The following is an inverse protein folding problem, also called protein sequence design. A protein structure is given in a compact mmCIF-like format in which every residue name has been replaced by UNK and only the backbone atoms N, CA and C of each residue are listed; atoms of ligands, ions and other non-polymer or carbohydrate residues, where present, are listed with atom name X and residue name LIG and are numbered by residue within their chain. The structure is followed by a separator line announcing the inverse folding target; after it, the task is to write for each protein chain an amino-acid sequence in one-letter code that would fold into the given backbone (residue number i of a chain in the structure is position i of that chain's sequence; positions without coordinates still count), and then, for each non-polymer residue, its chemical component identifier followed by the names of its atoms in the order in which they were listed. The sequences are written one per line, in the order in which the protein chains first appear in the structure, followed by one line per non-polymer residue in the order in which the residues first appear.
data_IF_841697037069
#
_entry.id   IF_841697037069
#
_cell.length_a   1.000
_cell.length_b   1.000
_cell.length_c   1.000
_cell.angle_alpha   90.00
_cell.angle_beta   90.00
_cell.angle_gamma   90.00
#
_symmetry.space_group_name_H-M   'P 1'
#
loop_
_entity.id
_entity.type
_entity.pdbx_description
1 polymer ?
#
# COMPACT_ATOMS: atom_id res chain seq x y z
N UNK A 1 18.04 46.14 55.26
CA UNK A 1 17.32 45.14 55.59
C UNK A 1 16.46 45.55 54.31
N UNK A 2 16.07 44.06 53.49
CA UNK A 2 15.41 43.67 52.33
C UNK A 2 15.80 43.97 51.00
N UNK A 3 15.87 43.24 50.14
CA UNK A 3 15.83 42.84 48.63
C UNK A 3 15.45 43.33 47.78
N UNK A 4 16.10 43.43 46.48
CA UNK A 4 15.25 43.89 45.36
C UNK A 4 15.27 42.98 44.21
N UNK A 5 14.11 42.21 43.80
CA UNK A 5 14.06 41.10 42.96
C UNK A 5 14.55 42.02 41.15
N UNK A 6 14.91 40.63 40.35
CA UNK A 6 15.00 41.27 38.64
C UNK A 6 14.18 41.82 37.93
N UNK A 7 14.78 42.11 36.65
CA UNK A 7 13.89 42.69 36.06
C UNK A 7 12.99 41.99 35.09
N UNK A 8 11.75 41.88 35.14
CA UNK A 8 10.38 41.70 34.31
C UNK A 8 10.22 42.87 34.06
N UNK A 9 10.05 43.21 32.53
CA UNK A 9 8.56 44.53 32.17
C UNK A 9 9.60 45.65 31.54
N UNK A 10 9.96 44.98 29.74
CA UNK A 10 9.81 46.16 28.88
C UNK A 10 10.08 45.65 27.33
N UNK A 11 8.57 45.47 27.06
CA UNK A 11 7.73 45.49 25.90
C UNK A 11 6.29 45.22 25.62
N UNK A 12 5.59 45.40 26.49
CA UNK A 12 3.57 45.72 26.15
C UNK A 12 3.61 47.01 25.44
N UNK A 13 3.88 47.09 24.04
CA UNK A 13 2.94 48.00 22.80
C UNK A 13 3.43 47.88 21.74
N UNK A 14 2.62 46.40 21.28
CA UNK A 14 2.58 47.25 20.07
C UNK A 14 0.57 45.97 20.07
N UNK A 15 -0.37 46.39 19.88
CA UNK A 15 -1.49 45.73 20.26
C UNK A 15 -2.06 45.38 19.08
N UNK A 16 -2.49 44.09 18.97
CA UNK A 16 -3.69 43.29 18.27
C UNK A 16 -4.45 44.15 16.71
N UNK A 17 -3.72 43.10 15.65
CA UNK A 17 -5.13 42.70 14.66
C UNK A 17 -5.15 41.15 14.98
N UNK A 18 -6.63 41.08 15.99
CA UNK A 18 -6.79 39.30 16.10
C UNK A 18 -7.24 39.20 14.26
N UNK A 19 -6.76 38.21 14.50
CA UNK A 19 -7.27 36.95 13.75
C UNK A 19 -7.49 35.79 14.58
N UNK A 20 -8.76 35.30 14.58
CA UNK A 20 -9.12 34.13 15.83
C UNK A 20 -8.46 32.83 15.46
N UNK A 21 -8.92 32.15 16.61
CA UNK A 21 -7.99 30.24 16.15
C UNK A 21 -9.39 29.63 15.51
N UNK A 22 -9.30 30.31 14.35
CA UNK A 22 -10.58 29.44 13.25
C UNK A 22 -10.79 29.90 12.53
N UNK A 23 -9.84 29.02 11.06
CA UNK A 23 -9.61 28.99 9.52
C UNK A 23 -8.91 27.89 9.26
N UNK A 24 -7.79 27.40 9.93
CA UNK A 24 -7.02 26.16 9.37
C UNK A 24 -7.84 24.99 9.74
N UNK A 25 -8.95 24.77 10.58
CA UNK A 25 -9.64 23.51 10.79
C UNK A 25 -11.05 23.71 10.09
N UNK A 26 -11.49 24.94 9.43
CA UNK A 26 -12.65 25.12 8.60
C UNK A 26 -12.00 24.03 6.86
N UNK A 27 -10.89 23.91 6.70
CA UNK A 27 -10.97 23.37 5.18
C UNK A 27 -10.44 22.05 5.43
N UNK A 28 -11.09 21.36 6.16
CA UNK A 28 -10.89 19.72 6.23
C UNK A 28 -9.60 19.32 5.86
N UNK A 29 -8.83 20.30 7.15
CA UNK A 29 -7.09 19.71 7.23
C UNK A 29 -7.25 17.88 7.74
N UNK A 30 -6.00 16.93 7.64
CA UNK A 30 -5.97 16.02 8.15
C UNK A 30 -4.67 16.62 9.65
N UNK A 31 -4.71 15.44 10.25
CA UNK A 31 -2.99 15.40 10.79
C UNK A 31 -2.34 15.76 10.08
N UNK A 32 -1.88 14.76 9.31
CA UNK A 32 -0.61 15.44 8.38
C UNK A 32 -0.74 16.90 7.69
N UNK A 33 -2.14 17.19 7.24
CA UNK A 33 -1.98 18.33 6.71
C UNK A 33 -1.45 19.70 7.92
N UNK A 34 -1.89 19.32 8.95
CA UNK A 34 -1.82 20.01 9.96
C UNK A 34 -0.26 19.92 10.47
N UNK A 35 0.93 19.16 10.71
CA UNK A 35 1.82 18.98 10.58
C UNK A 35 2.53 19.62 9.92
N UNK A 36 2.14 19.40 8.42
CA UNK A 36 2.91 20.56 7.06
C UNK A 36 2.59 21.68 7.77
N UNK A 37 1.54 22.25 8.12
CA UNK A 37 1.16 23.79 7.89
C UNK A 37 1.74 24.61 9.07
N UNK A 38 2.15 24.06 10.48
CA UNK A 38 2.28 24.63 11.88
C UNK A 38 3.90 24.08 12.28
N UNK A 39 4.27 23.62 10.97
CA UNK A 39 5.83 23.46 11.23
C UNK A 39 6.99 23.89 10.34
N UNK A 40 6.38 24.53 9.64
CA UNK A 40 7.37 24.70 8.41
C UNK A 40 7.60 23.39 7.34
N UNK A 41 7.86 23.53 6.06
CA UNK A 41 7.94 22.64 5.55
C UNK A 41 8.78 21.32 5.80
N UNK A 42 8.99 20.43 6.91
CA UNK A 42 9.26 18.75 7.38
C UNK A 42 10.12 18.50 6.14
N UNK A 43 11.28 18.31 5.70
CA UNK A 43 11.73 17.45 4.77
C UNK A 43 11.64 15.92 5.30
N UNK A 44 11.73 15.73 6.66
CA UNK A 44 11.33 14.63 7.60
C UNK A 44 10.24 14.01 7.89
N UNK A 45 10.52 12.44 7.50
CA UNK A 45 9.06 11.48 7.61
C UNK A 45 8.16 11.84 8.84
N UNK A 46 7.20 11.23 9.25
CA UNK A 46 6.38 11.46 10.03
C UNK A 46 6.89 10.41 11.32
N UNK A 47 7.73 10.05 10.72
CA UNK A 47 8.77 9.04 11.97
C UNK A 47 10.15 9.60 11.89
N UNK A 48 10.82 9.33 12.58
CA UNK A 48 12.69 9.83 12.60
C UNK A 48 13.01 8.56 11.82
N UNK A 49 13.81 8.84 11.11
CA UNK A 49 14.73 8.21 9.81
C UNK A 49 14.76 7.03 10.55
N UNK A 50 15.41 7.06 11.56
CA UNK A 50 15.92 5.81 12.67
C UNK A 50 15.09 5.19 13.53
N UNK A 51 14.17 5.36 12.84
CA UNK A 51 12.27 4.60 13.56
C UNK A 51 11.82 3.78 12.57
N UNK A 52 12.46 4.19 11.47
CA UNK A 52 11.90 3.70 9.76
C UNK A 52 12.88 2.66 9.37
N UNK A 53 14.24 3.05 9.85
CA UNK A 53 15.56 2.19 10.12
C UNK A 53 15.31 0.87 11.11
N UNK A 54 14.95 1.39 12.31
CA UNK A 54 14.80 0.25 13.11
C UNK A 54 13.94 -0.59 12.70
N UNK A 55 13.03 -0.06 12.34
CA UNK A 55 11.85 -1.20 11.68
C UNK A 55 12.03 -1.92 10.30
N UNK A 56 13.08 -1.26 9.59
CA UNK A 56 13.47 -2.52 8.41
C UNK A 56 14.92 -2.87 9.25
N UNK A 57 15.09 -2.94 9.87
CA UNK A 57 16.60 -3.79 10.80
C UNK A 57 15.76 -4.66 11.89
N UNK A 58 14.96 -4.35 12.04
CA UNK A 58 14.10 -5.79 12.75
C UNK A 58 14.17 -6.78 12.21
N UNK A 59 13.55 -6.31 11.09
CA UNK A 59 13.16 -7.43 9.63
C UNK A 59 14.13 -7.86 9.28
N UNK A 60 15.72 -7.40 9.24
CA UNK A 60 16.64 -8.18 8.50
C UNK A 60 17.78 -8.73 9.85
N UNK A 61 17.30 -8.00 11.05
CA UNK A 61 18.29 -8.77 12.54
C UNK A 61 18.40 -10.46 12.37
N UNK A 62 17.64 -11.34 12.06
CA UNK A 62 18.03 -13.05 11.93
C UNK A 62 18.85 -13.70 10.72
N UNK A 63 18.59 -12.38 10.16
CA UNK A 63 19.85 -13.39 9.15
C UNK A 63 21.32 -12.46 8.50
N UNK A 64 22.80 -12.83 9.04
CA UNK A 64 23.97 -13.05 9.24
C UNK A 64 24.32 -11.13 9.96
N UNK A 65 25.08 -11.44 11.36
CA UNK A 65 26.32 -10.95 11.44
C UNK A 65 26.93 -10.86 10.26
N UNK A 66 27.38 -9.70 10.01
CA UNK A 66 29.11 -9.23 9.93
C UNK A 66 28.58 -7.76 9.09
N UNK A 67 29.65 -6.87 10.29
CA UNK A 67 29.82 -5.13 10.05
C UNK A 67 30.29 -4.66 8.72
N UNK A 68 29.59 -3.81 8.55
CA UNK A 68 30.69 -2.06 8.22
C UNK A 68 29.84 -1.50 8.48
N UNK A 69 29.85 -0.28 9.14
CA UNK A 69 29.56 1.22 9.86
C UNK A 69 29.72 2.34 8.73
N UNK A 70 29.78 2.67 7.65
CA UNK A 70 29.95 3.54 7.16
C UNK A 70 29.48 3.28 5.57
N UNK A 71 28.32 2.88 5.25
CA UNK A 71 27.45 3.09 3.80
C UNK A 71 26.94 4.59 4.17
N UNK A 72 27.35 5.33 3.46
CA UNK A 72 26.67 6.72 2.66
C UNK A 72 25.52 6.29 1.73
N UNK A 73 24.39 7.43 2.58
CA UNK A 73 23.50 6.96 1.72
C UNK A 73 23.26 6.94 0.05
N UNK A 74 23.36 5.71 -0.28
CA UNK A 74 23.21 5.81 -1.64
C UNK A 74 21.64 7.01 -2.27
N UNK A 75 21.95 7.72 -2.99
CA UNK A 75 20.82 8.34 -3.75
C UNK A 75 19.24 6.72 -4.05
N UNK A 76 18.56 6.92 -4.02
CA UNK A 76 17.69 6.16 -4.17
C UNK A 76 17.25 6.14 -5.72
N UNK A 77 18.16 5.26 -6.37
CA UNK A 77 18.91 4.72 -7.98
C UNK A 77 17.56 3.90 -8.66
N UNK A 78 16.72 4.44 -8.97
CA UNK A 78 15.19 3.61 -9.21
C UNK A 78 14.03 5.07 -9.76
N UNK A 79 14.09 6.09 -9.36
CA UNK A 79 12.83 6.70 -9.91
C UNK A 79 13.24 7.70 -11.05
N UNK A 80 12.19 7.19 -11.92
CA UNK A 80 12.06 7.71 -13.48
C UNK A 80 11.44 8.97 -12.80
N UNK A 81 12.25 10.04 -13.94
CA UNK A 81 11.79 11.33 -13.87
C UNK A 81 10.54 11.66 -15.19
N UNK A 82 9.59 12.47 -14.69
CA UNK A 82 8.64 12.72 -15.59
C UNK A 82 8.03 14.09 -15.56
N UNK A 83 9.02 15.32 -15.25
CA UNK A 83 8.82 16.57 -15.33
C UNK A 83 8.68 17.46 -16.19
N UNK A 84 8.66 16.52 -17.72
CA UNK A 84 8.52 16.60 -18.90
C UNK A 84 6.63 16.60 -19.37
N UNK A 85 5.88 15.94 -18.33
CA UNK A 85 4.50 16.38 -18.42
C UNK A 85 4.16 16.93 -17.25
N UNK A 86 3.19 17.77 -17.36
CA UNK A 86 2.29 19.19 -16.51
C UNK A 86 1.73 17.88 -15.47
N UNK A 87 1.87 18.18 -14.54
CA UNK A 87 1.46 17.40 -13.18
C UNK A 87 -0.16 17.05 -13.56
N UNK A 88 -0.51 18.21 -13.69
CA UNK A 88 -2.34 17.87 -13.75
C UNK A 88 -2.94 16.74 -15.05
N UNK A 89 -1.34 16.33 -16.03
CA UNK A 89 -1.65 15.28 -16.76
C UNK A 89 -1.68 14.13 -16.66
N UNK A 90 -0.80 13.82 -15.71
CA UNK A 90 -0.17 12.99 -15.11
C UNK A 90 -1.35 11.94 -14.56
N UNK A 91 -1.27 10.82 -14.48
CA UNK A 91 -1.78 9.77 -14.07
C UNK A 91 -1.23 8.80 -13.03
N UNK A 92 -1.57 8.94 -12.28
CA UNK A 92 -1.37 7.79 -10.71
C UNK A 92 -2.54 6.78 -10.65
N UNK A 93 -2.01 5.34 -11.11
CA UNK A 93 -2.55 4.30 -11.29
C UNK A 93 -2.70 3.47 -9.78
N UNK A 94 -4.01 3.12 -9.10
CA UNK A 94 -3.82 2.43 -7.82
C UNK A 94 -4.77 1.40 -7.98
N UNK A 95 -4.24 -0.10 -7.25
CA UNK A 95 -5.06 -1.12 -7.89
C UNK A 95 -5.15 -1.84 -6.54
N UNK A 96 -6.73 -2.04 -5.92
CA UNK A 96 -7.23 -2.88 -5.30
C UNK A 96 -6.48 -3.92 -4.57
N UNK A 97 -6.54 -3.95 -2.96
CA UNK A 97 -5.81 -5.55 -2.49
C UNK A 97 -7.07 -6.51 -2.50
N UNK A 98 -7.18 -7.67 -2.00
CA UNK A 98 -7.87 -8.64 -1.10
C UNK A 98 -8.90 -7.86 -0.38
N UNK A 99 -10.02 -8.38 -0.60
CA UNK A 99 -11.35 -7.46 0.49
C UNK A 99 -12.09 -6.48 -0.46
N UNK A 100 -11.72 -6.60 -1.59
CA UNK A 100 -12.39 -5.81 -2.74
C UNK A 100 -13.37 -6.51 -3.27
N UNK A 101 -13.10 -8.01 -3.49
CA UNK A 101 -13.66 -8.49 -4.23
C UNK A 101 -15.50 -8.55 -3.87
N UNK A 102 -16.13 -8.95 -4.67
CA UNK A 102 -17.69 -8.91 -4.69
C UNK A 102 -18.55 -10.08 -5.81
N UNK A 103 -19.18 -10.52 -5.89
CA UNK A 103 -19.89 -11.09 -6.74
C UNK A 103 -20.32 -9.90 -7.77
N UNK A 104 -20.50 -10.27 -8.99
CA UNK A 104 -20.79 -9.49 -10.17
C UNK A 104 -19.45 -8.66 -10.70
N UNK A 105 -18.44 -8.47 -10.29
CA UNK A 105 -17.26 -8.06 -10.44
C UNK A 105 -16.90 -8.19 -11.86
N UNK A 106 -16.02 -7.50 -12.47
CA UNK A 106 -15.86 -7.57 -13.77
C UNK A 106 -17.20 -7.30 -14.79
N UNK A 107 -17.98 -7.43 -14.70
CA UNK A 107 -19.46 -7.17 -15.33
C UNK A 107 -19.17 -5.74 -16.90
N UNK A 108 -19.03 -4.78 -15.54
CA UNK A 108 -18.88 -3.37 -16.57
C UNK A 108 -17.56 -3.94 -17.59
N UNK A 109 -16.77 -4.62 -17.42
CA UNK A 109 -15.80 -4.45 -18.81
C UNK A 109 -15.50 -5.56 -19.49
N UNK A 110 -16.48 -6.73 -19.80
CA UNK A 110 -16.75 -7.69 -20.57
C UNK A 110 -17.26 -7.28 -21.92
N UNK A 111 -17.91 -6.25 -21.74
CA UNK A 111 -17.95 -5.17 -23.66
C UNK A 111 -16.70 -5.02 -24.20
N UNK A 112 -15.66 -4.71 -23.50
CA UNK A 112 -14.42 -4.83 -23.57
C UNK A 112 -13.74 -6.22 -24.31
N UNK A 113 -13.32 -6.56 -25.57
CA UNK A 113 -12.81 -7.22 -26.02
C UNK A 113 -11.45 -7.76 -25.39
N UNK A 114 -10.36 -6.82 -25.04
CA UNK A 114 -9.04 -7.01 -24.87
C UNK A 114 -9.44 -7.42 -23.26
N UNK A 115 -10.58 -6.98 -22.40
CA UNK A 115 -10.41 -7.40 -20.70
C UNK A 115 -11.12 -8.66 -20.75
N UNK A 116 -12.42 -9.10 -21.98
CA UNK A 116 -12.76 -10.41 -21.68
C UNK A 116 -11.57 -11.26 -22.11
N UNK A 117 -10.80 -11.36 -23.01
CA UNK A 117 -9.31 -12.20 -23.59
C UNK A 117 -8.86 -12.25 -22.26
N UNK A 118 -8.60 -11.74 -21.37
CA UNK A 118 -7.83 -11.95 -19.59
C UNK A 118 -8.72 -12.67 -19.23
N UNK A 119 -9.96 -12.76 -18.93
CA UNK A 119 -10.62 -13.75 -18.07
C UNK A 119 -10.35 -15.14 -18.53
N UNK A 120 -10.54 -15.45 -20.02
CA UNK A 120 -10.22 -16.34 -20.96
C UNK A 120 -8.95 -16.92 -20.88
N UNK A 121 -7.76 -16.34 -20.89
CA UNK A 121 -6.52 -16.26 -20.59
C UNK A 121 -6.54 -16.44 -19.43
N UNK A 122 -6.67 -15.96 -18.40
CA UNK A 122 -6.58 -16.75 -16.92
C UNK A 122 -7.42 -17.54 -16.45
N UNK A 123 -8.80 -17.69 -16.65
CA UNK A 123 -9.12 -19.40 -16.95
C UNK A 123 -8.32 -20.58 -17.48
N UNK A 124 -7.82 -21.13 -18.40
CA UNK A 124 -6.30 -21.04 -19.08
C UNK A 124 -5.75 -21.82 -17.76
N UNK A 125 -5.19 -20.49 -17.27
CA UNK A 125 -3.88 -20.91 -16.78
C UNK A 125 -4.14 -21.11 -14.71
N UNK A 126 -5.25 -20.65 -14.75
CA UNK A 126 -6.00 -21.40 -13.42
C UNK A 126 -6.49 -22.74 -13.25
N UNK A 127 -7.19 -22.96 -14.49
CA UNK A 127 -7.77 -24.20 -14.35
C UNK A 127 -9.18 -24.59 -14.45
N UNK A 128 -10.04 -23.11 -14.13
CA UNK A 128 -11.54 -23.41 -13.55
C UNK A 128 -11.83 -21.69 -14.43
N UNK A 129 -13.22 -21.68 -14.29
CA UNK A 129 -13.95 -20.52 -15.09
C UNK A 129 -13.67 -19.32 -13.87
N UNK A 130 -12.75 -18.31 -14.07
CA UNK A 130 -12.62 -17.29 -13.38
C UNK A 130 -13.74 -16.57 -13.55
N UNK A 131 -14.00 -16.35 -14.70
CA UNK A 131 -14.78 -14.96 -15.44
C UNK A 131 -16.43 -15.67 -14.92
N UNK A 132 -16.73 -16.89 -14.42
CA UNK A 132 -18.52 -17.22 -14.01
C UNK A 132 -18.06 -17.07 -12.15
N UNK A 133 -16.90 -17.56 -11.90
CA UNK A 133 -16.85 -17.39 -10.64
C UNK A 133 -17.07 -15.38 -10.24
N UNK A 134 -16.36 -14.44 -10.63
CA UNK A 134 -16.34 -13.31 -10.07
C UNK A 134 -18.11 -13.01 -10.70
N UNK A 135 -18.72 -13.49 -11.66
CA UNK A 135 -20.13 -13.24 -12.01
C UNK A 135 -21.10 -13.59 -11.20
N UNK A 136 -21.12 -14.72 -11.00
CA UNK A 136 -21.65 -15.39 -10.31
C UNK A 136 -21.72 -16.08 -8.38
N UNK A 137 -20.53 -16.01 -8.27
CA UNK A 137 -19.89 -16.72 -7.62
C UNK A 137 -19.72 -18.43 -7.65
N UNK A 138 -19.86 -19.05 -5.83
CA UNK A 138 -21.08 -18.07 -4.76
C UNK A 138 -19.44 -17.20 -3.63
N UNK A 139 -20.34 -16.24 -3.53
CA UNK A 139 -19.56 -15.57 -2.48
C UNK A 139 -18.49 -16.28 -1.62
N UNK A 140 -19.05 -17.17 -0.89
CA UNK A 140 -18.10 -18.29 -0.12
C UNK A 140 -16.96 -18.40 -0.53
N UNK A 141 -16.73 -19.07 -2.45
CA UNK A 141 -16.08 -19.62 -2.54
C UNK A 141 -14.88 -18.61 -3.07
N UNK A 142 -15.68 -17.35 -4.10
CA UNK A 142 -14.66 -16.35 -4.20
C UNK A 142 -13.87 -15.39 -3.01
N UNK A 143 -14.13 -15.59 -1.57
CA UNK A 143 -13.67 -14.70 -0.90
C UNK A 143 -12.49 -16.19 -0.29
N UNK A 144 -12.20 -17.20 -0.52
CA UNK A 144 -11.72 -17.78 -0.36
C UNK A 144 -10.00 -17.14 -0.85
N UNK A 145 -8.69 -17.09 0.10
CA UNK A 145 -7.69 -16.50 -0.73
C UNK A 145 -7.05 -16.97 -2.02
N UNK A 146 -7.30 -18.69 -2.15
CA UNK A 146 -6.59 -19.37 -3.41
C UNK A 146 -8.07 -18.62 -4.62
N UNK A 147 -8.88 -18.02 -4.52
CA UNK A 147 -9.68 -17.52 -5.93
C UNK A 147 -9.59 -16.07 -5.69
N UNK A 148 -10.14 -15.42 -4.47
CA UNK A 148 -10.17 -13.80 -4.51
C UNK A 148 -8.67 -13.13 -4.80
N UNK A 149 -7.35 -13.58 -4.85
CA UNK A 149 -6.12 -12.85 -5.05
C UNK A 149 -6.18 -13.00 -6.61
N UNK A 150 -6.28 -14.42 -7.48
CA UNK A 150 -6.03 -14.07 -8.87
C UNK A 150 -7.57 -13.10 -9.50
N UNK A 151 -9.00 -13.57 -8.65
CA UNK A 151 -10.09 -12.84 -8.72
C UNK A 151 -9.84 -10.97 -8.94
N UNK A 152 -9.45 -10.40 -7.99
CA UNK A 152 -9.34 -9.54 -7.80
C UNK A 152 -8.44 -8.72 -9.09
N UNK A 153 -6.85 -9.53 -9.49
CA UNK A 153 -5.85 -9.20 -9.96
C UNK A 153 -6.59 -9.02 -11.68
N UNK A 154 -7.07 -10.20 -12.02
CA UNK A 154 -7.41 -10.23 -13.49
C UNK A 154 -8.60 -9.20 -13.96
N UNK A 155 -9.51 -8.86 -12.62
CA UNK A 155 -10.47 -8.17 -12.82
C UNK A 155 -9.76 -6.64 -12.86
N UNK A 156 -8.83 -6.11 -12.21
CA UNK A 156 -8.22 -5.25 -12.09
C UNK A 156 -7.55 -4.97 -13.70
N UNK A 157 -6.68 -5.83 -13.86
CA UNK A 157 -5.70 -6.22 -15.42
C UNK A 157 -7.19 -5.61 -16.64
N UNK A 158 -8.41 -6.28 -16.53
CA UNK A 158 -9.21 -6.12 -17.03
C UNK A 158 -9.97 -4.73 -17.78
N UNK A 159 -9.69 -4.37 -16.11
CA UNK A 159 -10.37 -2.42 -16.27
C UNK A 159 -9.13 -1.90 -16.56
N UNK A 160 -8.12 -2.13 -16.33
CA UNK A 160 -6.80 -1.80 -17.06
C UNK A 160 -6.84 -1.67 -18.49
N UNK A 161 -7.02 -2.79 -19.50
CA UNK A 161 -7.53 -2.39 -20.56
C UNK A 161 -8.49 -1.92 -21.20
N UNK A 162 -9.56 -1.71 -20.56
CA UNK A 162 -10.65 -1.53 -21.06
C UNK A 162 -10.12 0.38 -20.84
N UNK A 163 -9.91 1.01 -19.93
CA UNK A 163 -9.56 2.51 -19.52
C UNK A 163 -8.73 2.46 -20.18
N UNK A 164 -7.31 2.27 -20.88
CA UNK A 164 -6.59 2.33 -21.49
C UNK A 164 -7.35 2.43 -22.84
N UNK A 165 -8.07 2.16 -23.74
CA UNK A 165 -8.90 2.22 -24.67
C UNK A 165 -9.65 3.30 -24.64
N UNK A 166 -10.25 3.88 -23.62
CA UNK A 166 -10.94 4.88 -23.46
C UNK A 166 -10.63 6.46 -22.83
N UNK A 167 -9.11 6.08 -22.37
CA UNK A 167 -8.49 7.32 -22.13
C UNK A 167 -6.88 7.11 -22.50
N UNK A 168 -6.64 7.83 -23.61
CA UNK A 168 -5.02 7.87 -24.36
C UNK A 168 -4.11 8.43 -22.94
N UNK A 169 -5.06 9.41 -22.26
CA UNK A 169 -4.14 9.99 -21.24
C UNK A 169 -3.29 9.02 -20.40
N UNK A 170 -4.10 7.99 -19.58
CA UNK A 170 -4.01 6.57 -18.81
C UNK A 170 -2.63 6.24 -19.97
N UNK A 171 -2.74 5.41 -21.14
CA UNK A 171 -1.97 5.28 -21.96
C UNK A 171 -0.53 5.64 -22.09
N UNK A 172 -0.85 6.93 -21.96
CA UNK A 172 0.61 7.91 -22.47
C UNK A 172 1.59 8.63 -21.36
N UNK A 173 0.41 8.69 -20.28
CA UNK A 173 0.57 10.08 -19.11
C UNK A 173 0.71 9.34 -17.66
N UNK A 174 0.86 7.90 -17.33
CA UNK A 174 1.14 7.07 -16.44
C UNK A 174 2.23 7.04 -16.07
N UNK A 175 2.56 8.35 -14.86
CA UNK A 175 3.82 8.20 -14.37
C UNK A 175 4.34 7.27 -12.87
N UNK A 176 3.07 6.70 -12.32
CA UNK A 176 3.13 6.09 -11.35
C UNK A 176 2.11 5.36 -11.28
N UNK A 177 2.68 3.93 -10.32
CA UNK A 177 1.70 3.07 -10.48
C UNK A 177 1.90 2.49 -9.27
N UNK A 178 0.68 2.37 -7.88
CA UNK A 178 1.13 1.07 -6.59
C UNK A 178 -0.33 0.76 -6.52
N UNK A 179 -0.18 -0.72 -5.89
CA UNK A 179 -1.29 -1.47 -5.13
C UNK A 179 -0.94 -2.04 -4.12
N UNK A 180 -2.02 -2.24 -3.57
CA UNK A 180 -2.53 -2.70 -2.53
C UNK A 180 -2.00 -4.39 -1.83
N UNK A 181 -1.12 -4.95 -1.35
CA UNK A 181 -0.78 -6.09 -1.28
C UNK A 181 -1.34 -7.04 -2.47
N UNK A 182 -2.07 -7.57 -3.04
CA UNK A 182 -1.98 -8.38 -4.15
C UNK A 182 -2.14 -7.29 -5.42
N UNK A 183 -2.63 -6.45 -5.05
CA UNK A 183 -2.85 -5.18 -6.20
C UNK A 183 -1.20 -5.05 -6.59
N UNK A 184 -0.16 -5.09 -5.60
CA UNK A 184 1.42 -5.02 -6.24
C UNK A 184 1.10 -5.32 -7.33
N UNK A 185 0.90 -6.79 -7.77
CA UNK A 185 1.02 -7.25 -8.51
C UNK A 185 0.51 -6.59 -10.22
N UNK A 186 -0.80 -6.39 -10.39
CA UNK A 186 -1.44 -5.11 -10.69
C UNK A 186 -0.54 -4.32 -11.33
N UNK A 187 -0.25 -3.48 -9.96
CA UNK A 187 0.96 -2.22 -10.38
C UNK A 187 2.11 -2.86 -11.14
N UNK A 188 2.72 -4.34 -10.77
CA UNK A 188 4.03 -4.45 -11.68
C UNK A 188 3.88 -4.88 -13.15
N UNK A 189 2.90 -5.40 -13.34
CA UNK A 189 2.17 -5.83 -14.91
C UNK A 189 1.53 -3.96 -15.38
N UNK A 190 0.64 -3.08 -14.85
CA UNK A 190 0.89 -2.08 -15.68
C UNK A 190 1.93 -1.29 -15.53
N UNK A 191 3.18 -1.13 -14.59
CA UNK A 191 3.86 -0.56 -15.23
C UNK A 191 5.16 -1.42 -15.78
N UNK A 192 4.97 -2.37 -16.63
CA UNK A 192 5.62 -3.07 -17.40
C UNK A 192 6.74 -4.31 -17.27
N UNK A 193 6.62 -4.59 -15.65
CA UNK A 193 7.75 -5.19 -14.75
C UNK A 193 7.80 -6.64 -14.95
N UNK A 194 6.45 -7.06 -15.14
CA UNK A 194 5.63 -8.69 -15.39
C UNK A 194 4.77 -8.82 -16.61
N UNK A 195 4.91 -9.78 -17.16
CA UNK A 195 3.33 -9.98 -17.90
C UNK A 195 2.40 -10.45 -17.51
N UNK A 196 1.21 -10.54 -17.66
CA UNK A 196 -0.13 -10.96 -17.23
C UNK A 196 0.08 -12.35 -16.74
N UNK A 197 0.23 -12.74 -17.84
CA UNK A 197 0.86 -14.59 -17.42
C UNK A 197 1.52 -14.45 -16.10
N UNK A 198 2.56 -14.31 -16.38
CA UNK A 198 3.71 -14.38 -15.77
C UNK A 198 3.33 -14.07 -14.31
N UNK A 199 2.65 -12.81 -13.74
CA UNK A 199 2.21 -12.42 -12.82
C UNK A 199 0.69 -13.30 -12.33
N UNK A 200 0.27 -13.74 -12.78
CA UNK A 200 -1.15 -14.54 -12.96
C UNK A 200 -0.31 -15.92 -12.40
N UNK A 201 0.62 -16.45 -13.14
CA UNK A 201 1.39 -17.97 -12.42
C UNK A 201 1.66 -17.73 -10.95
N UNK A 202 2.35 -16.84 -10.78
CA UNK A 202 3.27 -15.86 -9.40
C UNK A 202 2.03 -15.65 -8.51
N UNK A 203 0.95 -15.79 -8.93
CA UNK A 203 0.09 -14.60 -7.93
C UNK A 203 -0.91 -16.29 -8.19
N UNK A 204 -1.12 -17.13 -8.52
CA UNK A 204 -1.87 -18.26 -8.17
C UNK A 204 -0.87 -19.43 -7.20
N UNK A 205 0.59 -19.52 -7.48
CA UNK A 205 1.16 -20.04 -6.10
C UNK A 205 1.18 -19.32 -5.31
N UNK A 206 1.43 -18.06 -4.92
CA UNK A 206 0.96 -17.12 -3.87
C UNK A 206 -0.09 -17.56 -3.25
N UNK A 207 -1.20 -17.15 -4.15
CA UNK A 207 -2.72 -17.67 -3.28
C UNK A 207 -2.61 -19.02 -2.69
N UNK A 208 -1.58 -19.99 -3.13
CA UNK A 208 -2.06 -21.50 -3.17
C UNK A 208 -0.94 -21.56 -1.54
N UNK A 209 0.31 -21.14 -1.85
CA UNK A 209 1.12 -21.03 -0.64
C UNK A 209 0.53 -20.47 1.24
N UNK A 210 0.20 -19.16 0.67
CA UNK A 210 -0.78 -18.18 1.85
C UNK A 210 -1.82 -18.69 2.42
N UNK A 211 -2.56 -19.95 1.59
CA UNK A 211 -3.76 -20.28 1.91
C UNK A 211 -3.19 -21.54 2.61
N UNK A 212 -2.36 -22.07 2.35
CA UNK A 212 -1.84 -23.49 2.84
C UNK A 212 -1.12 -22.80 4.44
N UNK A 213 -0.50 -22.41 4.49
CA UNK A 213 -0.21 -21.39 5.64
C UNK A 213 -1.11 -21.26 6.80
N UNK A 214 -2.28 -20.65 6.14
CA UNK A 214 -3.56 -20.27 6.87
C UNK A 214 -4.08 -21.70 7.54
N UNK A 215 -3.83 -23.10 6.91
CA UNK A 215 -4.41 -23.71 7.45
C UNK A 215 -3.51 -24.63 8.55
N UNK A 216 -2.54 -24.37 9.18
CA UNK A 216 -1.02 -24.73 9.94
C UNK A 216 -1.55 -23.32 11.17
N UNK A 217 -1.74 -22.90 11.14
CA UNK A 217 -2.32 -22.25 11.92
C UNK A 217 -3.80 -20.85 12.15
N UNK A 218 -4.54 -21.65 12.94
CA UNK A 218 -5.59 -20.48 13.62
C UNK A 218 -4.74 -19.28 13.99
N UNK A 219 -5.35 -17.61 12.84
CA UNK A 219 -4.91 -16.47 13.01
C UNK A 219 -5.56 -15.34 12.34
N UNK A 220 -5.84 -14.34 12.70
CA UNK A 220 -6.77 -13.41 12.19
C UNK A 220 -6.48 -11.97 11.99
N UNK A 221 -7.03 -10.79 11.43
CA UNK A 221 -6.14 -9.81 11.35
C UNK A 221 -7.52 -8.94 11.82
N UNK A 222 -7.13 -7.69 12.70
CA UNK A 222 -7.94 -6.54 13.80
C UNK A 222 -6.76 -5.39 12.80
N UNK A 223 -7.83 -4.08 12.34
CA UNK A 223 -7.58 -2.72 12.52
C UNK A 223 -7.28 -2.39 13.52
N UNK A 224 -6.35 -1.45 14.38
CA UNK A 224 -6.83 -0.66 15.36
C UNK A 224 -6.37 0.46 15.49
N UNK A 225 -7.12 1.51 16.14
CA UNK A 225 -6.84 2.44 16.43
C UNK A 225 -5.71 3.29 16.93
N UNK A 226 -4.90 4.03 16.30
CA UNK A 226 -3.61 4.66 17.17
C UNK A 226 -3.71 6.34 16.98
N UNK A 227 -3.21 6.72 17.99
CA UNK A 227 -2.97 8.16 17.52
C UNK A 227 -1.67 8.51 18.59
N UNK A 228 -1.22 9.71 18.29
CA UNK A 228 0.36 9.87 19.29
C UNK A 228 0.62 9.99 20.47
N UNK A 229 -0.62 9.55 21.16
CA UNK A 229 -0.23 8.65 23.06
C UNK A 229 -0.26 7.30 23.16
N UNK A 230 -0.72 6.50 21.71
CA UNK A 230 -0.92 5.37 21.77
C UNK A 230 -0.09 4.60 22.02
N UNK A 231 0.36 3.58 23.17
CA UNK A 231 1.45 2.56 23.02
C UNK A 231 1.18 1.11 22.84
N UNK A 232 0.98 1.35 21.01
CA UNK A 232 1.02 0.23 20.27
C UNK A 232 2.13 -0.76 21.09
N UNK A 233 3.42 -0.73 20.89
CA UNK A 233 4.67 -1.62 21.23
C UNK A 233 4.16 -2.32 22.23
N UNK A 234 3.73 -1.37 23.34
CA UNK A 234 3.30 -1.91 24.49
C UNK A 234 2.47 -3.28 24.88
N UNK A 235 1.38 -2.53 24.03
CA UNK A 235 -0.08 -3.14 23.82
C UNK A 235 0.15 -4.67 23.09
N UNK A 236 0.98 -4.78 22.02
CA UNK A 236 1.26 -5.79 21.19
C UNK A 236 2.37 -6.78 22.02
N UNK A 237 3.18 -6.22 23.10
CA UNK A 237 3.94 -6.72 23.53
C UNK A 237 3.12 -7.82 25.05
N UNK A 238 2.09 -7.11 25.63
CA UNK A 238 0.81 -7.40 26.20
C UNK A 238 0.21 -8.67 25.49
N UNK A 239 -0.33 -8.51 24.70
CA UNK A 239 -0.95 -9.76 23.61
C UNK A 239 0.03 -10.65 23.52
N UNK A 240 1.21 -10.64 23.31
CA UNK A 240 2.20 -11.78 23.27
C UNK A 240 2.93 -12.26 24.50
N UNK A 241 2.66 -11.28 25.63
CA UNK A 241 3.19 -12.23 27.16
C UNK A 241 1.18 -12.99 26.99
N UNK A 242 0.15 -12.17 27.15
CA UNK A 242 -1.17 -13.07 27.00
C UNK A 242 -1.01 -14.38 26.32
N UNK A 243 -0.71 -13.93 25.15
CA UNK A 243 -1.05 -16.02 24.66
C UNK A 243 0.11 -16.98 25.16
N UNK A 244 1.05 -16.17 25.50
CA UNK A 244 1.97 -17.18 25.66
C UNK A 244 1.68 -17.59 27.93
N UNK A 245 1.15 -17.12 28.12
CA UNK A 245 0.21 -17.27 29.65
C UNK A 245 -0.79 -18.52 29.16
N UNK A 246 -1.47 -18.77 28.47
CA UNK A 246 -2.09 -19.24 27.50
C UNK A 246 -1.71 -20.78 26.89
N UNK A 247 -0.89 -20.81 26.99
CA UNK A 247 0.17 -21.77 25.39
C UNK A 247 -0.22 -21.70 24.26
N UNK A 248 -0.72 -20.40 24.04
CA UNK A 248 -1.27 -20.37 22.43
C UNK A 248 0.05 -19.61 21.88
N UNK A 249 0.47 -19.82 20.33
CA UNK A 249 1.32 -19.10 19.29
C UNK A 249 1.28 -17.47 20.02
N UNK A 250 1.83 -17.03 20.23
CA UNK A 250 2.31 -15.25 20.62
C UNK A 250 3.02 -14.41 19.73
N UNK A 251 2.19 -14.75 18.04
CA UNK A 251 2.72 -13.97 16.95
C UNK A 251 1.78 -12.98 16.90
N UNK A 252 1.96 -11.90 17.35
CA UNK A 252 0.92 -10.70 17.45
C UNK A 252 1.58 -9.15 16.51
N UNK A 253 1.54 -9.03 15.64
CA UNK A 253 2.42 -8.00 14.18
C UNK A 253 1.90 -7.10 13.78
N UNK A 254 2.60 -6.08 13.13
CA UNK A 254 1.75 -4.82 12.18
C UNK A 254 1.80 -5.41 11.11
N UNK A 255 0.76 -5.73 10.48
CA UNK A 255 0.37 -6.37 9.08
C UNK A 255 0.28 -5.10 8.00
N UNK A 256 -0.28 -4.13 8.49
CA UNK A 256 -0.32 -3.05 7.47
C UNK A 256 -0.21 -1.63 7.89
N UNK A 257 -0.11 -0.71 7.33
CA UNK A 257 0.14 0.76 7.80
C UNK A 257 -0.82 1.41 6.76
N UNK A 258 -1.74 1.78 7.42
CA UNK A 258 -2.92 2.50 6.27
C UNK A 258 -3.17 3.69 5.90
N UNK A 259 -2.92 4.47 7.11
CA UNK A 259 -3.24 5.81 7.52
C UNK A 259 -2.53 6.27 8.86
N UNK A 260 -2.55 7.95 8.71
CA UNK A 260 -1.83 8.45 10.13
C UNK A 260 -2.71 8.46 11.20
N UNK A 261 -3.16 8.36 12.43
CA UNK A 261 -3.70 9.04 13.19
C UNK A 261 -5.06 8.53 13.57
N UNK A 262 -5.56 8.26 12.63
CA UNK A 262 -6.87 7.43 12.77
C UNK A 262 -6.75 5.62 12.30
N UNK A 263 -7.35 4.74 13.08
CA UNK A 263 -7.49 3.25 12.43
C UNK A 263 -8.75 2.89 12.88
N UNK A 264 -10.06 2.51 12.48
CA UNK A 264 -10.91 1.80 12.87
C UNK A 264 -10.77 0.23 13.77
N UNK A 265 -11.28 -0.24 14.23
CA UNK A 265 -11.41 -1.38 14.90
C UNK A 265 -12.37 -2.35 14.26
N UNK A 266 -11.72 -3.16 13.44
CA UNK A 266 -12.52 -4.11 12.77
C UNK A 266 -12.01 -5.56 12.93
N UNK A 267 -12.35 -6.26 13.08
CA UNK A 267 -11.97 -7.83 12.19
C UNK A 267 -11.87 -7.75 10.85
N UNK A 268 -10.57 -8.19 10.19
CA UNK A 268 -10.73 -8.11 8.72
C UNK A 268 -11.41 -9.89 8.63
N UNK A 269 -12.35 -9.51 7.80
CA UNK A 269 -12.97 -10.92 6.92
C UNK A 269 -11.91 -11.26 6.40
N UNK A 270 -10.55 -11.92 6.53
CA UNK A 270 -9.60 -12.72 6.03
C UNK A 270 -9.22 -13.78 7.02
N UNK A 271 -8.89 -14.73 6.34
CA UNK A 271 -8.88 -16.37 6.43
C UNK A 271 -7.45 -16.28 7.54
N UNK A 272 -6.52 -15.35 7.83
CA UNK A 272 -5.44 -15.71 8.57
C UNK A 272 -5.16 -14.28 8.40
N UNK A 273 -3.44 -14.29 9.11
CA UNK A 273 -2.64 -13.42 9.47
C UNK A 273 -1.55 -13.24 8.47
N UNK A 274 -2.05 -12.41 7.50
CA UNK A 274 -1.34 -12.56 6.33
C UNK A 274 -0.34 -11.17 6.31
N UNK A 275 0.89 -10.81 5.69
CA UNK A 275 2.21 -9.89 6.15
C UNK A 275 2.72 -9.76 7.00
N UNK A 276 2.89 -11.44 7.34
CA UNK A 276 3.47 -11.48 9.14
C UNK A 276 4.18 -12.72 8.93
N UNK A 277 4.93 -12.88 9.91
CA UNK A 277 6.09 -14.32 10.32
C UNK A 277 5.23 -15.36 9.61
N UNK A 278 3.98 -15.68 9.71
CA UNK A 278 2.89 -16.87 10.19
C UNK A 278 2.73 -17.17 8.50
N UNK A 279 3.20 -16.38 7.37
CA UNK A 279 3.30 -16.56 5.77
C UNK A 279 5.17 -16.85 5.47
N UNK A 280 5.68 -17.11 6.57
CA UNK A 280 7.07 -17.54 5.93
C UNK A 280 7.27 -18.45 5.56
N UNK A 281 6.79 -19.81 5.25
CA UNK A 281 6.28 -21.17 4.48
C UNK A 281 6.49 -21.14 3.13
N UNK A 282 5.17 -19.42 2.82
CA UNK A 282 5.20 -19.38 1.26
C UNK A 282 6.17 -18.41 0.74
N UNK A 283 6.90 -17.87 1.07
CA UNK A 283 7.79 -17.12 0.69
C UNK A 283 9.30 -18.02 -0.07
N UNK A 284 9.42 -19.19 0.18
CA UNK A 284 10.03 -19.99 -0.74
C UNK A 284 9.50 -20.46 -1.73
N UNK A 285 8.41 -20.96 -2.01
CA UNK A 285 7.49 -21.23 -3.11
C UNK A 285 7.27 -20.35 -3.82
N UNK A 286 6.77 -18.81 -3.82
CA UNK A 286 7.15 -17.54 -3.93
C UNK A 286 8.06 -16.96 -4.62
N UNK A 287 9.02 -17.53 -4.21
CA UNK A 287 10.86 -17.25 -4.75
C UNK A 287 10.84 -18.46 -5.63
N UNK A 288 10.81 -18.99 -5.75
CA UNK A 288 10.62 -20.38 -6.61
C UNK A 288 9.86 -20.04 -8.21
N UNK A 289 8.78 -19.93 -7.99
CA UNK A 289 7.94 -19.13 -9.47
C UNK A 289 8.80 -18.35 -10.04
N UNK A 290 9.13 -16.89 -9.01
CA UNK A 290 9.47 -15.81 -9.59
C UNK A 290 11.00 -15.88 -10.04
N UNK A 291 11.92 -17.08 -9.76
CA UNK A 291 12.69 -17.60 -10.78
C UNK A 291 12.28 -17.60 -12.18
N UNK A 292 11.41 -18.87 -12.06
CA UNK A 292 10.66 -18.68 -13.90
C UNK A 292 10.04 -18.01 -14.54
N UNK A 293 9.98 -16.62 -14.02
CA UNK A 293 10.03 -15.32 -15.10
C UNK A 293 10.69 -14.38 -15.36
N UNK A 294 10.36 -13.75 -16.17
CA UNK A 294 11.17 -12.62 -16.80
C UNK A 294 10.47 -11.53 -15.77
N UNK A 295 11.29 -10.78 -15.15
CA UNK A 295 11.25 -9.62 -14.56
C UNK A 295 12.09 -8.25 -15.22
N UNK A 296 11.46 -7.92 -15.87
CA UNK A 296 11.91 -6.56 -16.81
C UNK A 296 11.94 -4.86 -15.67
N UNK A 297 12.77 -3.97 -15.82
CA UNK A 297 12.67 -2.70 -15.59
C UNK A 297 11.52 -2.13 -15.90
N UNK A 298 11.05 -1.75 -14.67
CA UNK A 298 9.43 -0.91 -14.76
C UNK A 298 9.63 0.30 -15.95
N UNK A 299 8.84 1.06 -16.52
CA UNK A 299 8.51 2.07 -17.39
C UNK A 299 8.11 2.87 -17.10
N UNK A 300 7.39 3.22 -15.82
CA UNK A 300 6.80 3.82 -14.88
C UNK A 300 7.27 3.65 -13.36
N UNK A 301 7.26 4.63 -12.14
CA UNK A 301 7.56 4.67 -10.81
C UNK A 301 6.37 3.52 -10.65
N UNK A 302 6.67 1.99 -9.83
CA UNK A 302 6.34 1.35 -9.77
C UNK A 302 6.51 1.45 -8.12
N UNK A 303 5.68 1.57 -6.83
CA UNK A 303 6.21 1.42 -5.60
C UNK A 303 5.60 -0.29 -4.44
N UNK A 304 6.48 -0.11 -4.25
CA UNK A 304 7.06 -1.48 -2.98
C UNK A 304 6.07 -1.34 -2.07
N UNK A 305 5.22 -1.97 -1.58
CA UNK A 305 4.87 -2.50 -0.33
C UNK A 305 6.03 -2.60 1.12
N UNK A 306 6.64 -3.57 0.74
CA UNK A 306 7.60 -4.15 1.29
C UNK A 306 8.54 -2.41 2.09
N UNK A 307 9.11 -1.64 1.22
CA UNK A 307 10.21 -1.07 1.21
C UNK A 307 9.35 0.70 1.24
N UNK A 308 8.10 0.70 1.31
CA UNK A 308 7.24 2.12 0.93
C UNK A 308 7.93 2.76 -0.31
N UNK A 309 8.67 2.11 -1.06
CA UNK A 309 9.43 3.23 -2.05
C UNK A 309 9.27 2.37 -3.56
N UNK A 310 9.56 3.08 -4.25
CA UNK A 310 9.72 2.86 -5.77
C UNK A 310 10.69 1.80 -5.87
N UNK A 311 10.25 0.33 -6.29
CA UNK A 311 10.66 -0.56 -7.11
C UNK A 311 12.40 -0.37 -7.70
N UNK A 312 13.58 -0.95 -7.46
CA UNK A 312 14.65 -1.02 -8.21
C UNK A 312 14.14 -1.81 -9.36
N UNK A 313 15.64 -1.49 -10.36
CA UNK A 313 15.51 -1.66 -11.64
C UNK A 313 16.34 -2.97 -11.94
N UNK A 314 16.86 -3.71 -10.91
CA UNK A 314 17.24 -4.57 -10.84
C UNK A 314 16.74 -5.86 -10.41
N UNK A 315 16.33 -6.65 -11.59
CA UNK A 315 15.22 -7.67 -11.36
C UNK A 315 15.71 -8.73 -10.07
N UNK A 316 17.04 -9.24 -9.95
CA UNK A 316 17.23 -9.75 -8.57
C UNK A 316 17.24 -8.89 -7.33
N UNK A 317 16.86 -7.77 -7.25
CA UNK A 317 16.51 -7.30 -5.96
C UNK A 317 14.88 -6.83 -6.45
N UNK A 318 13.63 -6.82 -7.18
CA UNK A 318 12.77 -6.34 -7.14
C UNK A 318 12.06 -8.46 -6.67
N UNK A 319 12.88 -9.34 -7.22
CA UNK A 319 11.99 -10.52 -7.03
C UNK A 319 12.37 -11.14 -5.05
N UNK A 320 13.29 -10.41 -4.75
CA UNK A 320 13.21 -10.47 -3.60
C UNK A 320 12.50 -9.83 -2.74
N UNK A 321 11.73 -8.61 -2.96
CA UNK A 321 11.46 -7.54 -2.15
C UNK A 321 9.96 -8.23 -2.40
N UNK A 322 9.82 -8.53 -4.21
CA UNK A 322 7.69 -9.31 -3.69
C UNK A 322 7.99 -10.32 -3.54
N UNK A 323 8.79 -11.28 -3.48
CA UNK A 323 8.76 -12.47 -2.10
C UNK A 323 8.37 -12.19 -0.44
N UNK A 324 9.26 -11.45 -0.17
CA UNK A 324 9.30 -10.64 1.13
C UNK A 324 8.38 -10.10 1.32
N UNK A 325 7.75 -9.35 0.18
CA UNK A 325 6.43 -8.85 0.78
C UNK A 325 5.43 -9.94 1.62
N UNK A 326 5.29 -11.18 1.40
CA UNK A 326 4.30 -12.10 2.12
C UNK A 326 4.89 -11.83 3.29
N UNK A 327 5.75 -11.28 3.79
CA UNK A 327 5.79 -11.78 5.56
C UNK A 327 6.19 -10.01 6.45
N UNK A 328 6.20 -9.31 5.01
CA UNK A 328 6.42 -7.30 5.70
C UNK A 328 5.54 -6.76 5.75
N UNK A 329 5.16 -6.03 6.43
CA UNK A 329 4.09 -4.96 6.64
C UNK A 329 3.76 -4.19 5.10
N UNK A 330 2.76 -4.14 4.87
CA UNK A 330 2.29 -3.06 3.99
C UNK A 330 2.29 -1.91 4.16
N UNK A 331 3.44 -1.09 3.90
CA UNK A 331 3.68 0.21 4.14
C UNK A 331 2.66 0.93 2.89
N UNK A 332 1.40 1.14 2.84
CA UNK A 332 0.57 1.65 1.93
C UNK A 332 0.63 3.20 2.73
N UNK A 333 0.11 3.93 3.59
CA UNK A 333 0.40 4.97 4.32
C UNK A 333 1.55 5.83 4.00
N UNK A 334 3.13 5.30 3.59
CA UNK A 334 4.62 5.52 3.46
C UNK A 334 4.26 5.91 1.60
N UNK A 335 3.62 4.71 1.17
CA UNK A 335 3.49 4.94 -0.52
C UNK A 335 2.56 5.78 -0.72
N UNK A 336 1.25 6.27 -0.55
CA UNK A 336 0.52 7.26 -0.33
C UNK A 336 1.05 8.29 0.26
N UNK A 337 1.78 9.22 0.86
CA UNK A 337 2.30 9.63 1.59
C UNK A 337 3.83 10.45 0.27
N UNK A 338 4.21 9.72 -0.63
CA UNK A 338 4.99 9.99 -1.33
C UNK A 338 4.17 10.45 -2.42
N UNK A 339 3.11 9.35 -2.92
CA UNK A 339 2.20 9.80 -4.19
C UNK A 339 1.34 11.41 -3.31
N UNK A 340 1.11 11.63 -2.26
CA UNK A 340 0.51 12.90 -2.39
C UNK A 340 1.57 14.15 -1.60
N UNK A 341 1.94 14.02 -1.25
CA UNK A 341 3.12 15.21 -0.50
C UNK A 341 3.53 15.75 -1.65
N UNK A 342 2.74 16.71 -1.35
CA UNK A 342 3.27 18.57 -2.20
C UNK A 342 3.33 20.14 -1.78
N UNK A 343 3.77 21.27 -2.33
CA UNK A 343 3.43 22.05 -1.48
C UNK A 343 2.32 22.28 -1.66
N UNK A 344 1.68 23.15 -0.84
CA UNK A 344 0.74 23.83 -0.72
C UNK A 344 -0.21 24.42 -1.90
N UNK A 345 0.62 25.00 -2.79
CA UNK A 345 0.10 25.59 -4.24
C UNK A 345 0.58 24.88 -5.44
N UNK A 346 0.60 23.25 -4.94
CA UNK A 346 1.39 22.39 -5.91
C UNK A 346 0.07 21.72 -6.76
N UNK A 347 -0.49 21.60 -8.00
CA UNK A 347 -1.64 20.49 -8.72
C UNK A 347 -1.53 18.99 -8.46
N UNK A 348 -1.97 18.46 -7.68
CA UNK A 348 -2.42 17.21 -7.83
C UNK A 348 -2.83 16.39 -9.70
N UNK A 349 -1.92 15.10 -9.27
CA UNK A 349 -2.12 14.52 -10.96
C UNK A 349 -3.64 13.75 -10.50
N UNK A 350 -4.08 13.01 -11.42
CA UNK A 350 -5.13 12.26 -11.61
C UNK A 350 -4.86 11.20 -10.76
N UNK A 351 -5.71 10.70 -9.65
CA UNK A 351 -5.65 9.16 -8.96
C UNK A 351 -6.36 8.55 -9.51
N UNK A 352 -6.27 7.60 -10.50
CA UNK A 352 -7.41 6.01 -10.52
C UNK A 352 -7.29 5.13 -10.11
N UNK A 353 -8.26 4.92 -9.67
CA UNK A 353 -8.41 3.55 -8.57
C UNK A 353 -8.88 2.39 -9.71
N UNK A 354 -8.05 1.16 -9.91
CA UNK A 354 -8.51 0.30 -11.58
C UNK A 354 -8.63 -1.00 -10.76
N UNK A 355 -10.01 -1.24 -10.79
CA UNK A 355 -10.36 -3.01 -10.49
C UNK A 355 -11.82 -2.63 -9.08
N UNK A 356 -11.92 -4.08 -8.96
CA UNK A 356 -13.00 -3.86 -7.78
C UNK A 356 -13.13 -3.40 -7.10
N UNK A 357 -14.62 -2.62 -6.02
CA UNK A 357 -14.49 -2.21 -4.88
C UNK A 357 -13.97 -0.70 -5.42
N UNK A 358 -14.12 -0.21 -3.95
CA UNK A 358 -13.70 1.15 -3.72
C UNK A 358 -12.80 1.72 -2.45
N UNK A 359 -12.48 0.74 -2.17
CA UNK A 359 -11.21 0.37 -0.91
C UNK A 359 -10.35 1.03 -1.07
N UNK A 360 -9.40 1.56 -2.47
CA UNK A 360 -8.24 2.42 -1.75
C UNK A 360 -8.99 4.16 -1.68
N UNK A 361 -10.07 4.19 -2.37
CA UNK A 361 -10.45 5.55 -2.39
C UNK A 361 -10.96 6.21 -0.91
N UNK A 362 -11.60 5.07 0.21
CA UNK A 362 -12.06 5.17 1.28
C UNK A 362 -11.00 5.42 2.20
N UNK A 363 -9.69 4.80 2.26
CA UNK A 363 -8.79 4.97 2.75
C UNK A 363 -8.17 6.40 2.65
N UNK A 364 -7.77 6.52 0.97
CA UNK A 364 -7.14 7.60 0.83
C UNK A 364 -8.20 9.25 1.13
N UNK A 365 -9.21 9.36 1.20
CA UNK A 365 -10.28 10.60 1.35
C UNK A 365 -9.78 10.64 3.19
N UNK A 366 -9.15 9.71 4.06
CA UNK A 366 -8.96 9.26 5.27
C UNK A 366 -7.50 9.99 5.23
N UNK A 367 -6.64 10.28 4.30
CA UNK A 367 -5.02 10.49 4.25
C UNK A 367 -4.49 11.66 3.57
N UNK A 368 -5.14 12.23 2.49
CA UNK A 368 -5.56 13.75 1.88
C UNK A 368 -6.69 13.64 1.12
N UNK A 369 -7.19 14.76 1.76
CA UNK A 369 -8.96 15.80 1.32
C UNK A 369 -8.28 16.03 -0.42
N UNK A 370 -7.52 17.04 -0.36
CA UNK A 370 -6.61 17.55 -1.36
C UNK A 370 -6.79 16.69 -2.52
N UNK A 371 -5.93 15.83 -2.24
CA UNK A 371 -5.72 14.86 -3.57
C UNK A 371 -6.56 13.99 -3.51
N UNK A 372 -7.73 13.88 -2.64
CA UNK A 372 -9.31 12.96 -2.92
C UNK A 372 -10.15 13.97 -3.87
N UNK A 373 -9.62 14.95 -3.97
CA UNK A 373 -10.63 15.80 -5.11
C UNK A 373 -9.56 15.74 -6.15
N UNK A 374 -9.02 14.87 -6.70
CA UNK A 374 -8.34 14.41 -8.63
C UNK A 374 -8.64 12.75 -8.28
N UNK A 375 -9.62 12.44 -7.36
CA UNK A 375 -9.40 10.91 -7.40
C UNK A 375 -10.58 10.21 -8.03
N UNK A 376 -10.27 9.48 -9.31
CA UNK A 376 -11.35 9.06 -9.29
C UNK A 376 -11.45 6.94 -9.24
N UNK A 377 -12.45 6.43 -9.36
CA UNK A 377 -12.93 5.15 -9.38
C UNK A 377 -13.53 4.53 -10.74
N UNK A 378 -12.64 3.58 -11.42
CA UNK A 378 -12.87 2.75 -12.32
C UNK A 378 -12.98 1.39 -11.97
N UNK A 379 -14.46 1.42 -11.79
CA UNK A 379 -14.80 0.03 -11.20
C UNK A 379 -14.98 -0.93 -12.64
N UNK A 380 -14.44 -2.67 -12.52
CA UNK A 380 -14.89 -3.53 -13.01
C UNK A 380 -16.70 -4.32 -13.25
#
# INVERSE_FOLDING_TARGET
MRTARSPLVSLARFVRKRAGPSGILDEGATYSDFHHVATGVNPDLPYKEKDIRMGLELNATDVNKHKDPKRKLRKLTGTINFDHIPRQEQCVLLFPGQGAQFVGMGKKVLDCKEAKQRFEEASAILGYDLEKLCLEGPETKLCQTVYCQPAVFVSSIAALEKLRLEDEGVATKTTDVAGFSVGEYSALVAGGALSFEDALRVLKRRAEAMHNCNQLTSAGMITVRVNASSRLDAAIKAAREFAAERKEIGICDVANYLFCGVKVVKRLAVSGAFHTLLMADAVPEVLDELKKVELRPPVCNVYSNMSGAVFPTKSREMRHMIARQLVSPVLWEQIQQLLYRRKQDDIFPRYIEVGPGKQLGAMWAQTSKKGYKTYESYSC
#
